data_IF_045783645357
#
_entry.id   IF_045783645357
#
_cell.length_a   1.000
_cell.length_b   1.000
_cell.length_c   1.000
_cell.angle_alpha   90.00
_cell.angle_beta   90.00
_cell.angle_gamma   90.00
#
_symmetry.space_group_name_H-M   'P 1'
#
loop_
_entity.id
_entity.type
_entity.pdbx_description
1 polymer ?
#
# COMPACT_ATOMS: atom_id res chain seq x y z
N UNK A 1 9.33 3.47 65.04
CA UNK A 1 9.67 4.20 64.18
C UNK A 1 11.06 4.93 63.62
N UNK A 2 11.45 5.87 64.77
CA UNK A 2 13.01 6.65 64.62
C UNK A 2 14.10 5.64 64.68
N UNK A 3 13.98 4.39 65.29
CA UNK A 3 14.91 3.46 65.77
C UNK A 3 15.35 2.29 64.21
N UNK A 4 13.77 2.64 63.57
CA UNK A 4 14.36 2.03 62.76
C UNK A 4 15.50 2.35 61.19
N UNK A 5 14.54 3.45 60.92
CA UNK A 5 15.37 4.77 60.25
C UNK A 5 16.35 4.99 60.30
N UNK A 6 17.17 4.90 61.45
CA UNK A 6 18.61 4.82 61.76
C UNK A 6 19.24 3.85 61.43
N UNK A 7 18.87 3.13 61.98
CA UNK A 7 19.67 1.73 61.84
C UNK A 7 19.66 1.41 60.27
N UNK A 8 19.10 1.44 59.53
CA UNK A 8 18.89 1.37 57.64
C UNK A 8 19.03 2.85 56.50
N UNK A 9 19.37 3.79 57.41
CA UNK A 9 19.60 4.94 56.81
C UNK A 9 20.39 4.74 55.34
N UNK A 10 21.44 3.90 55.19
CA UNK A 10 22.36 3.72 54.03
C UNK A 10 21.05 2.98 53.06
N UNK A 11 20.73 1.70 53.59
CA UNK A 11 19.50 1.24 52.75
C UNK A 11 18.53 2.52 51.92
N UNK A 12 17.54 3.10 53.19
CA UNK A 12 16.92 3.72 52.44
C UNK A 12 17.39 5.38 51.63
N UNK A 13 18.59 5.60 51.77
CA UNK A 13 19.68 6.57 50.83
C UNK A 13 19.82 5.51 49.27
N UNK A 14 19.94 4.87 49.47
CA UNK A 14 20.45 4.22 47.77
C UNK A 14 18.93 3.85 47.24
N UNK A 15 18.20 3.29 48.17
CA UNK A 15 16.79 3.37 47.03
C UNK A 15 15.95 4.26 47.08
N UNK A 16 16.19 5.41 47.73
CA UNK A 16 15.53 6.50 47.27
C UNK A 16 16.91 7.59 46.05
N UNK A 17 17.26 6.88 45.56
CA UNK A 17 18.30 7.54 44.74
C UNK A 17 18.78 6.52 43.84
N UNK A 18 18.28 5.23 43.70
CA UNK A 18 17.83 4.39 42.41
C UNK A 18 16.90 4.47 41.84
N UNK A 19 15.46 5.22 42.92
CA UNK A 19 14.04 5.58 42.53
C UNK A 19 14.08 6.98 41.26
N UNK A 20 15.81 7.67 41.76
CA UNK A 20 15.32 9.04 41.27
C UNK A 20 16.23 8.25 39.63
N UNK A 21 17.31 7.61 39.72
CA UNK A 21 18.32 7.66 38.67
C UNK A 21 18.10 6.30 37.87
N UNK A 22 17.38 5.93 38.10
CA UNK A 22 16.14 4.85 37.34
C UNK A 22 15.23 5.92 35.93
N UNK A 23 14.56 6.42 36.36
CA UNK A 23 13.73 7.19 35.74
C UNK A 23 14.45 8.40 35.03
N UNK A 24 15.40 9.03 35.50
CA UNK A 24 16.37 9.45 34.76
C UNK A 24 17.55 9.17 33.45
N UNK A 25 18.16 8.15 33.75
CA UNK A 25 18.68 6.94 32.47
C UNK A 25 17.72 6.57 32.07
N UNK A 26 16.89 5.62 32.41
CA UNK A 26 15.75 4.58 31.93
C UNK A 26 15.11 5.27 31.35
N UNK A 27 14.48 6.66 30.80
CA UNK A 27 13.17 7.18 30.25
C UNK A 27 13.67 7.72 28.67
N UNK A 28 14.99 7.83 29.00
CA UNK A 28 15.36 8.20 27.38
C UNK A 28 15.65 6.92 26.68
N UNK A 29 16.39 5.80 27.58
CA UNK A 29 16.36 4.53 26.87
C UNK A 29 15.19 3.92 26.34
N UNK A 30 14.56 4.32 27.02
CA UNK A 30 12.99 3.27 26.87
C UNK A 30 12.47 4.14 25.21
N UNK A 31 12.63 5.52 25.64
CA UNK A 31 12.14 6.70 24.52
C UNK A 31 12.61 6.15 22.98
N UNK A 32 14.12 5.98 23.36
CA UNK A 32 14.54 6.13 22.11
C UNK A 32 14.39 4.12 21.67
N UNK A 33 14.46 3.64 22.46
CA UNK A 33 13.84 1.83 22.16
C UNK A 33 12.87 1.89 21.26
N UNK A 34 11.79 2.63 22.09
CA UNK A 34 10.25 2.19 21.39
C UNK A 34 10.30 3.37 20.27
N UNK A 35 10.84 4.18 20.35
CA UNK A 35 10.80 5.37 18.58
C UNK A 35 11.42 5.01 17.82
N UNK A 36 12.02 3.92 17.99
CA UNK A 36 12.80 3.40 16.73
C UNK A 36 11.98 2.15 15.91
N UNK A 37 12.18 1.06 17.31
CA UNK A 37 10.88 -0.04 16.85
C UNK A 37 9.68 0.47 16.77
N UNK A 38 8.66 1.92 16.59
CA UNK A 38 7.59 2.19 16.35
C UNK A 38 7.80 2.29 14.84
N UNK A 39 8.45 3.31 14.26
CA UNK A 39 9.40 4.00 13.10
C UNK A 39 8.64 2.83 12.09
N UNK A 40 9.74 1.44 12.61
CA UNK A 40 10.29 0.16 12.16
C UNK A 40 8.72 -0.13 11.44
N UNK A 41 8.08 -0.72 12.95
CA UNK A 41 6.67 -1.52 12.44
C UNK A 41 5.74 -0.71 11.66
N UNK A 42 5.65 1.01 11.92
CA UNK A 42 4.90 1.51 10.68
C UNK A 42 5.48 1.49 9.30
N UNK A 43 6.80 1.91 8.99
CA UNK A 43 7.54 2.11 7.67
C UNK A 43 7.48 1.06 6.86
N UNK A 44 7.73 -0.09 7.66
CA UNK A 44 7.72 -1.47 6.71
C UNK A 44 6.27 -1.36 6.21
N UNK A 45 4.80 -1.59 6.41
CA UNK A 45 4.05 -2.15 6.33
C UNK A 45 3.34 -0.74 4.74
N UNK A 46 3.67 0.42 5.36
CA UNK A 46 3.52 1.26 4.90
C UNK A 46 4.20 1.47 3.19
N UNK A 47 5.59 0.87 3.20
CA UNK A 47 6.25 0.59 2.48
C UNK A 47 5.52 -0.46 1.47
N UNK A 48 5.50 -1.78 1.84
CA UNK A 48 4.79 -2.82 1.29
C UNK A 48 3.33 -2.33 0.73
N UNK A 49 2.57 -1.52 1.47
CA UNK A 49 1.19 -1.09 0.70
C UNK A 49 1.45 -0.38 -1.18
N UNK A 50 2.92 0.55 -0.78
CA UNK A 50 3.00 1.45 -2.02
C UNK A 50 3.68 0.44 -3.08
N UNK A 51 4.27 -0.89 -2.49
CA UNK A 51 5.05 -1.57 -3.75
C UNK A 51 3.60 -2.57 -4.44
N UNK A 52 2.77 -2.87 -3.37
CA UNK A 52 1.30 -3.37 -3.83
C UNK A 52 0.72 -2.40 -4.54
N UNK A 53 0.68 -1.38 -3.99
CA UNK A 53 -0.23 0.32 -5.26
C UNK A 53 0.42 -0.13 -6.99
N UNK A 54 1.79 0.28 -6.67
CA UNK A 54 2.69 0.61 -8.12
C UNK A 54 2.15 -0.35 -8.44
N UNK A 55 2.28 -2.04 -7.96
CA UNK A 55 2.25 -3.24 -8.47
C UNK A 55 1.55 -3.20 -9.66
N UNK A 56 -0.23 -3.53 -8.89
CA UNK A 56 -0.85 -3.80 -9.37
C UNK A 56 -1.51 -2.51 -10.56
N UNK A 57 -0.88 -0.99 -9.92
CA UNK A 57 -1.15 -0.02 -11.37
C UNK A 57 -0.54 -0.97 -12.87
N UNK A 58 1.04 -1.10 -11.96
CA UNK A 58 1.54 -1.64 -13.74
C UNK A 58 0.89 -2.96 -14.45
N UNK A 59 0.30 -3.64 -13.43
CA UNK A 59 -0.27 -5.01 -14.13
C UNK A 59 -1.86 -4.32 -14.90
N UNK A 60 -2.62 -3.46 -14.12
CA UNK A 60 -3.68 -3.20 -14.47
C UNK A 60 -3.22 -2.50 -16.14
N UNK A 61 -2.08 -1.80 -16.43
CA UNK A 61 -1.58 -1.15 -18.09
C UNK A 61 -0.82 -2.52 -18.66
N UNK A 62 -0.81 -3.73 -18.18
CA UNK A 62 -0.41 -4.69 -18.72
C UNK A 62 -1.81 -5.87 -19.76
N UNK A 63 -2.77 -5.21 -19.12
CA UNK A 63 -3.94 -5.91 -19.58
C UNK A 63 -4.45 -5.40 -20.72
N UNK A 64 -4.74 -5.96 -21.84
CA UNK A 64 -5.05 -5.71 -22.81
C UNK A 64 -6.71 -7.30 -23.49
N UNK A 65 -7.66 -5.93 -23.62
CA UNK A 65 -8.44 -6.77 -23.68
C UNK A 65 -8.36 -6.84 -25.88
N UNK A 66 -9.07 -8.60 -25.87
CA UNK A 66 -8.96 -8.19 -27.55
C UNK A 66 -10.32 -8.15 -28.16
N UNK A 67 -10.12 -6.92 -29.16
CA UNK A 67 -11.64 -6.45 -29.80
C UNK A 67 -12.91 -7.77 -30.31
N UNK A 68 -11.80 -8.69 -31.33
CA UNK A 68 -12.54 -9.79 -31.91
C UNK A 68 -13.24 -10.98 -31.20
N UNK A 69 -12.69 -11.26 -30.08
CA UNK A 69 -13.47 -12.29 -29.48
C UNK A 69 -13.50 -12.11 -27.78
N UNK A 70 -13.31 -10.81 -27.41
CA UNK A 70 -13.40 -10.48 -25.47
C UNK A 70 -12.29 -10.82 -24.90
N UNK A 71 -11.53 -12.02 -25.48
CA UNK A 71 -10.94 -12.15 -24.23
C UNK A 71 -9.69 -11.72 -23.66
N UNK A 72 -9.17 -11.90 -22.68
CA UNK A 72 -8.44 -10.94 -21.81
C UNK A 72 -6.96 -11.63 -22.22
N UNK A 73 -5.85 -10.64 -22.73
CA UNK A 73 -4.83 -10.93 -23.06
C UNK A 73 -3.84 -10.06 -22.07
N UNK A 74 -2.52 -11.05 -21.11
CA UNK A 74 -1.66 -10.03 -20.57
C UNK A 74 -0.99 -9.88 -21.89
N UNK A 75 -0.54 -7.79 -21.78
CA UNK A 75 0.63 -7.81 -23.32
C UNK A 75 1.46 -7.98 -23.10
N UNK A 76 2.05 -9.39 -23.06
CA UNK A 76 3.09 -10.31 -23.45
C UNK A 76 3.00 -10.81 -25.11
N UNK A 77 1.96 -11.07 -25.18
CA UNK A 77 1.69 -11.97 -26.28
C UNK A 77 1.44 -10.50 -27.37
N UNK A 78 1.80 -10.64 -28.47
CA UNK A 78 1.50 -9.48 -29.84
C UNK A 78 0.22 -10.53 -30.38
N UNK A 79 0.30 -11.69 -30.18
CA UNK A 79 -1.37 -12.14 -31.09
C UNK A 79 -2.58 -12.86 -29.88
N UNK A 80 -3.34 -12.45 -30.20
CA UNK A 80 -4.35 -12.95 -29.27
C UNK A 80 -4.41 -14.71 -29.10
N UNK A 81 -4.32 -15.30 -28.42
CA UNK A 81 -3.99 -16.54 -28.00
C UNK A 81 -5.55 -17.49 -28.10
N UNK A 82 -6.76 -17.00 -28.39
CA UNK A 82 -7.75 -17.58 -28.74
C UNK A 82 -8.13 -17.20 -30.08
N UNK A 83 -7.74 -16.12 -30.42
CA UNK A 83 -8.32 -15.84 -32.09
C UNK A 83 -7.38 -15.98 -32.95
N UNK A 84 -6.26 -15.53 -32.59
CA UNK A 84 -4.80 -15.14 -33.39
C UNK A 84 -4.87 -13.84 -33.44
N UNK A 85 -5.48 -12.77 -33.47
CA UNK A 85 -5.44 -11.97 -34.18
C UNK A 85 -4.25 -11.07 -33.66
N UNK A 86 -3.53 -9.99 -34.46
CA UNK A 86 -2.65 -9.29 -33.81
C UNK A 86 -3.48 -8.18 -32.91
N UNK A 87 -2.77 -8.30 -31.39
CA UNK A 87 -2.97 -6.95 -30.73
C UNK A 87 -1.85 -5.70 -30.55
N UNK A 88 -0.58 -6.03 -31.49
CA UNK A 88 -0.10 -4.66 -31.10
C UNK A 88 -0.49 -3.23 -32.05
N UNK A 89 -1.93 -3.36 -32.71
CA UNK A 89 -2.79 -1.83 -32.84
C UNK A 89 -3.84 -1.59 -31.95
N UNK A 90 -4.12 -2.17 -30.96
CA UNK A 90 -5.27 -1.70 -29.89
C UNK A 90 -5.22 -0.91 -28.87
N UNK A 91 -3.80 -0.29 -28.60
CA UNK A 91 -3.38 0.43 -27.42
C UNK A 91 -3.13 1.72 -27.85
N UNK A 92 -3.74 1.87 -29.06
CA UNK A 92 -4.12 3.38 -29.97
C UNK A 92 -5.33 4.12 -29.71
N UNK A 93 -6.10 2.69 -29.14
CA UNK A 93 -8.12 3.14 -29.69
C UNK A 93 -8.78 3.35 -28.10
N UNK A 94 -8.05 3.76 -27.31
CA UNK A 94 -8.34 3.68 -25.95
C UNK A 94 -9.67 5.04 -25.92
N UNK A 95 -10.76 4.63 -26.56
CA UNK A 95 -11.98 6.15 -26.73
C UNK A 95 -12.25 5.68 -25.06
N UNK A 96 -11.43 5.74 -24.04
CA UNK A 96 -11.74 6.37 -23.03
C UNK A 96 -12.28 7.09 -22.14
N UNK A 97 -12.78 8.07 -22.80
CA UNK A 97 -14.01 9.41 -22.59
C UNK A 97 -14.77 9.57 -23.25
N UNK A 98 -15.56 8.62 -24.03
CA UNK A 98 -17.07 8.46 -24.07
C UNK A 98 -17.80 7.93 -22.57
N UNK A 99 -18.27 8.79 -21.75
CA UNK A 99 -19.19 8.15 -21.30
C UNK A 99 -20.46 7.45 -22.05
N UNK A 100 -20.71 6.09 -21.45
CA UNK A 100 -21.93 5.34 -22.04
C UNK A 100 -23.35 6.06 -22.14
N UNK A 101 -23.37 7.15 -21.51
CA UNK A 101 -24.45 7.95 -21.39
C UNK A 101 -24.29 9.44 -22.01
N UNK A 102 -23.44 9.34 -23.22
CA UNK A 102 -23.13 10.56 -23.83
C UNK A 102 -23.48 9.79 -25.38
N UNK A 103 -23.48 8.51 -25.62
CA UNK A 103 -23.56 8.04 -26.94
C UNK A 103 -24.71 7.88 -27.39
N UNK A 104 -24.74 8.81 -28.76
CA UNK A 104 -26.94 9.12 -29.33
C UNK A 104 -26.39 7.91 -30.38
N UNK A 105 -27.00 6.83 -30.31
CA UNK A 105 -27.45 5.68 -31.55
C UNK A 105 -28.29 6.50 -32.86
N UNK A 106 -27.70 6.76 -33.44
CA UNK A 106 -27.97 7.13 -34.90
C UNK A 106 -29.06 5.48 -35.49
N UNK A 107 -30.12 5.27 -35.08
CA UNK A 107 -30.55 4.55 -35.83
C UNK A 107 -31.30 4.58 -37.31
N UNK A 108 -30.25 4.56 -38.43
CA UNK A 108 -30.72 4.60 -40.38
C UNK A 108 -31.72 3.39 -40.21
N UNK A 109 -32.86 4.10 -40.07
CA UNK A 109 -34.34 3.07 -40.33
C UNK A 109 -33.84 3.11 -42.43
N UNK A 110 -34.08 1.89 -42.84
CA UNK A 110 -34.69 1.76 -44.30
C UNK A 110 -35.88 1.74 -44.49
N UNK A 111 -36.12 2.21 -45.44
CA UNK A 111 -37.66 3.03 -45.70
C UNK A 111 -37.33 1.40 -47.09
N UNK A 112 -38.77 0.63 -46.28
CA UNK A 112 -39.21 -0.15 -47.55
C UNK A 112 -39.77 -0.18 -48.58
N UNK A 113 -39.95 -0.03 -49.93
CA UNK A 113 -40.95 0.61 -50.78
C UNK A 113 -41.59 -0.63 -50.72
#
# INVERSE_FOLDING_TARGET
MIYFLKANKNFLFYSLLILIVIPIFGLKFFLSFISNILILLFLIPIFLLLLVFIGLNFYKLKINTCNNCGSISLGLSKTCMNCGVDLENINKNNQLEKKPSESTIEVKAEEIK
#
